data_IF_434919700129
#
_entry.id   IF_434919700129
#
_cell.length_a   1.000
_cell.length_b   1.000
_cell.length_c   1.000
_cell.angle_alpha   90.00
_cell.angle_beta   90.00
_cell.angle_gamma   90.00
#
_symmetry.space_group_name_H-M   'P 1'
#
loop_
_entity.id
_entity.type
_entity.pdbx_description
1 polymer ?
#
# COMPACT_ATOMS: atom_id res chain seq x y z
N UNK A 1 30.43 24.49 -9.93
CA UNK A 1 31.83 23.76 -10.87
C UNK A 1 32.08 22.48 -12.02
N UNK A 2 31.94 22.53 -13.04
CA UNK A 2 32.31 21.39 -14.11
C UNK A 2 33.30 20.72 -13.94
N UNK A 3 32.75 19.10 -14.20
CA UNK A 3 34.00 18.46 -14.57
C UNK A 3 33.87 17.47 -15.57
N UNK A 4 34.44 17.52 -16.89
CA UNK A 4 33.90 16.69 -18.17
C UNK A 4 34.07 15.49 -17.87
N UNK A 5 33.46 14.67 -18.49
CA UNK A 5 33.87 12.72 -18.71
C UNK A 5 34.91 13.06 -20.45
N UNK A 6 35.89 12.29 -20.06
CA UNK A 6 36.69 11.71 -21.22
C UNK A 6 36.02 9.99 -21.80
N UNK A 7 36.07 9.86 -22.97
CA UNK A 7 35.49 8.81 -23.70
C UNK A 7 37.13 7.94 -23.74
N UNK A 8 37.06 6.34 -23.50
CA UNK A 8 37.61 5.95 -24.02
C UNK A 8 37.34 4.59 -24.78
N UNK A 9 37.05 4.29 -25.71
CA UNK A 9 37.12 3.03 -27.05
C UNK A 9 38.24 1.83 -27.47
N UNK A 10 37.91 1.16 -26.66
CA UNK A 10 38.43 -0.22 -27.90
C UNK A 10 37.75 -1.06 -27.21
N UNK A 11 37.42 -2.50 -28.46
CA UNK A 11 37.78 -2.60 -29.42
C UNK A 11 38.80 -4.33 -29.51
N UNK A 12 37.50 -5.37 -30.16
CA UNK A 12 38.06 -6.48 -30.32
C UNK A 12 37.67 -7.66 -29.31
N UNK A 13 37.38 -8.96 -29.92
CA UNK A 13 36.78 -9.76 -30.74
C UNK A 13 35.89 -10.61 -30.65
N UNK A 14 35.26 -11.49 -31.53
CA UNK A 14 34.41 -13.03 -31.51
C UNK A 14 35.15 -13.73 -31.22
N UNK A 15 34.12 -14.57 -30.35
CA UNK A 15 34.76 -16.18 -30.35
C UNK A 15 33.08 -16.85 -30.00
N UNK A 16 33.01 -17.45 -30.94
CA UNK A 16 32.11 -18.43 -31.27
C UNK A 16 31.88 -19.77 -30.24
N UNK A 17 31.06 -20.38 -29.05
CA UNK A 17 30.55 -21.61 -28.73
C UNK A 17 29.34 -21.94 -28.51
N UNK A 18 28.67 -22.52 -29.55
CA UNK A 18 27.67 -23.16 -29.45
C UNK A 18 27.28 -24.02 -28.35
N UNK A 19 26.71 -23.92 -27.01
CA UNK A 19 26.43 -24.54 -26.36
C UNK A 19 24.57 -24.51 -26.16
N UNK A 20 24.63 -25.89 -26.31
CA UNK A 20 22.64 -26.40 -26.53
C UNK A 20 22.56 -26.38 -25.46
N UNK A 21 22.08 -25.68 -24.36
CA UNK A 21 21.67 -25.89 -22.80
C UNK A 21 20.06 -25.93 -22.77
N UNK A 22 19.03 -27.09 -22.93
CA UNK A 22 17.34 -27.24 -22.71
C UNK A 22 17.30 -26.64 -21.43
N UNK A 23 16.42 -25.40 -21.56
CA UNK A 23 16.38 -24.94 -20.64
C UNK A 23 14.74 -25.76 -20.29
N UNK A 24 14.89 -26.12 -19.35
CA UNK A 24 13.32 -26.78 -18.79
C UNK A 24 12.76 -25.35 -18.08
N UNK A 25 11.32 -25.01 -19.02
CA UNK A 25 10.63 -24.37 -18.07
C UNK A 25 10.19 -24.49 -16.83
N UNK A 26 10.65 -23.11 -15.46
CA UNK A 26 9.35 -23.86 -14.71
C UNK A 26 8.26 -23.79 -14.86
N UNK A 27 7.73 -24.75 -14.36
CA UNK A 27 6.33 -25.03 -14.48
C UNK A 27 5.40 -24.35 -13.88
N UNK A 28 3.80 -24.23 -14.51
CA UNK A 28 2.86 -23.12 -13.83
C UNK A 28 2.62 -23.69 -12.53
N UNK A 29 2.92 -24.81 -11.56
CA UNK A 29 3.06 -25.38 -10.40
C UNK A 29 3.54 -24.74 -9.15
N UNK A 30 4.62 -23.85 -9.70
CA UNK A 30 5.09 -23.18 -8.40
C UNK A 30 4.39 -21.76 -8.28
N UNK A 31 3.18 -21.31 -8.57
CA UNK A 31 2.64 -20.44 -7.97
C UNK A 31 0.78 -20.82 -6.91
N UNK A 32 0.75 -22.25 -7.58
CA UNK A 32 -0.40 -22.87 -6.82
C UNK A 32 -0.30 -23.63 -5.81
N UNK A 33 1.08 -24.07 -5.60
CA UNK A 33 1.79 -24.58 -3.89
C UNK A 33 2.29 -23.29 -2.61
N UNK A 34 1.56 -22.39 -2.26
CA UNK A 34 2.13 -22.22 -1.57
C UNK A 34 1.22 -22.64 -0.26
N UNK A 35 1.85 -23.62 0.80
CA UNK A 35 1.67 -23.81 1.81
C UNK A 35 1.02 -22.54 2.53
N UNK A 36 -0.37 -23.34 2.93
CA UNK A 36 -0.93 -22.61 4.47
C UNK A 36 0.62 -21.96 5.15
N UNK A 37 0.49 -20.75 5.05
CA UNK A 37 2.14 -20.06 5.06
C UNK A 37 1.42 -20.11 7.04
N UNK A 38 2.11 -21.12 7.63
CA UNK A 38 2.33 -21.13 9.33
C UNK A 38 3.00 -19.37 9.30
N UNK A 39 2.43 -18.57 10.25
CA UNK A 39 2.64 -17.04 10.38
C UNK A 39 3.76 -17.41 10.77
N UNK A 40 5.28 -17.84 10.38
CA UNK A 40 6.47 -17.20 10.86
C UNK A 40 6.42 -16.21 11.31
N UNK A 41 6.37 -15.55 12.87
CA UNK A 41 6.52 -14.12 13.10
C UNK A 41 7.75 -13.81 12.98
N UNK A 42 8.98 -14.57 12.07
CA UNK A 42 10.17 -13.64 11.94
C UNK A 42 10.06 -12.29 10.97
N UNK A 43 10.50 -11.53 11.62
CA UNK A 43 10.73 -10.10 10.73
C UNK A 43 12.14 -10.32 10.68
N UNK A 44 12.47 -9.27 9.80
CA UNK A 44 13.98 -8.71 9.66
C UNK A 44 14.12 -6.56 8.99
N UNK A 45 14.67 -6.17 9.50
CA UNK A 45 15.01 -5.34 8.47
C UNK A 45 14.97 -5.29 7.25
N UNK A 46 14.13 -4.46 6.16
CA UNK A 46 14.32 -4.01 5.06
C UNK A 46 15.78 -3.88 4.30
N UNK A 47 16.40 -5.04 3.40
CA UNK A 47 17.38 -4.73 3.06
C UNK A 47 17.77 -3.65 2.27
N UNK A 48 16.72 -2.88 2.05
CA UNK A 48 17.24 -1.61 1.37
C UNK A 48 17.53 -0.22 2.14
N UNK A 49 17.28 -0.67 3.32
CA UNK A 49 17.68 0.11 4.77
C UNK A 49 19.39 0.31 4.55
N UNK A 50 19.77 1.88 4.58
CA UNK A 50 21.22 2.20 5.32
C UNK A 50 21.61 1.52 6.40
N UNK A 51 22.53 0.72 6.53
CA UNK A 51 23.20 0.65 7.46
C UNK A 51 24.15 1.65 8.09
N UNK A 52 24.35 2.67 8.07
CA UNK A 52 24.36 4.30 8.34
C UNK A 52 23.67 4.85 8.95
N UNK A 53 22.52 4.56 8.90
CA UNK A 53 21.40 5.19 9.81
C UNK A 53 20.50 4.64 10.55
N UNK A 54 20.25 4.82 11.70
CA UNK A 54 19.32 4.19 12.73
C UNK A 54 17.50 4.69 11.81
N UNK A 55 17.42 3.75 11.22
CA UNK A 55 15.66 3.65 10.98
C UNK A 55 14.55 4.13 11.61
N UNK A 56 13.84 5.03 11.72
CA UNK A 56 12.40 5.64 12.50
C UNK A 56 11.27 5.80 11.79
N UNK A 57 10.50 5.02 12.04
CA UNK A 57 9.07 5.39 11.75
C UNK A 57 8.21 6.62 11.43
N UNK A 58 9.18 7.63 12.59
CA UNK A 58 7.85 8.44 12.93
C UNK A 58 7.47 9.75 11.98
N UNK A 59 6.43 10.07 12.40
CA UNK A 59 5.93 11.32 11.29
C UNK A 59 6.56 12.39 10.84
N UNK A 60 6.33 13.00 9.96
CA UNK A 60 7.12 14.54 9.53
C UNK A 60 6.85 15.39 10.67
N UNK A 61 8.08 16.27 10.68
CA UNK A 61 7.96 17.18 11.89
C UNK A 61 7.92 16.45 13.55
N UNK A 62 7.92 15.12 13.88
CA UNK A 62 7.78 14.84 15.30
C UNK A 62 8.87 13.96 15.35
N UNK A 63 9.72 14.65 16.04
CA UNK A 63 10.77 13.77 16.97
C UNK A 63 10.29 12.75 17.99
N UNK A 64 10.68 11.60 17.84
CA UNK A 64 10.34 10.38 19.09
C UNK A 64 9.99 10.84 20.23
N UNK A 65 10.60 11.81 20.43
CA UNK A 65 10.03 13.05 22.24
C UNK A 65 8.47 13.46 22.21
N UNK A 66 8.40 14.30 21.01
CA UNK A 66 7.11 15.01 20.67
C UNK A 66 6.13 14.04 20.05
N UNK A 67 6.54 12.77 19.73
CA UNK A 67 5.05 11.80 19.39
C UNK A 67 4.89 10.87 20.30
N UNK A 68 5.74 11.24 21.55
CA UNK A 68 4.85 10.69 23.12
C UNK A 68 4.52 11.94 23.58
N UNK A 69 4.57 13.13 23.09
CA UNK A 69 4.27 13.90 24.32
C UNK A 69 2.38 13.76 24.16
N UNK A 70 2.50 14.43 25.27
CA UNK A 70 0.77 14.03 26.02
C UNK A 70 -0.09 14.59 25.21
N UNK A 71 0.20 15.77 24.43
CA UNK A 71 -0.83 16.41 23.54
C UNK A 71 -0.80 15.71 22.23
N UNK A 72 0.07 14.78 21.92
CA UNK A 72 -0.27 13.65 20.56
C UNK A 72 -0.56 13.00 21.20
N UNK A 73 -0.17 12.33 21.83
CA UNK A 73 -1.22 10.96 22.38
C UNK A 73 -2.81 11.76 22.87
N UNK A 74 -3.16 12.36 23.53
CA UNK A 74 -4.54 13.07 23.31
C UNK A 74 -4.97 13.24 22.04
N UNK A 75 -4.40 13.47 21.28
CA UNK A 75 -4.67 14.22 19.74
C UNK A 75 -5.21 12.52 18.75
N UNK A 76 -4.03 11.59 19.64
CA UNK A 76 -3.99 10.28 18.74
C UNK A 76 -5.43 9.61 19.50
N UNK A 77 -5.73 9.83 20.51
CA UNK A 77 -6.60 8.72 21.54
C UNK A 77 -8.51 9.84 21.14
N UNK A 78 -7.76 10.65 20.50
CA UNK A 78 -9.44 11.38 20.30
C UNK A 78 -10.14 10.72 18.70
N UNK A 79 -9.03 11.08 17.93
CA UNK A 79 -8.95 10.11 16.41
C UNK A 79 -9.45 8.83 16.49
N UNK A 80 -9.21 7.64 17.38
CA UNK A 80 -8.34 6.69 17.21
C UNK A 80 -10.40 6.46 18.12
N UNK A 81 -10.80 7.11 19.38
CA UNK A 81 -12.01 6.90 19.91
C UNK A 81 -13.05 7.18 18.91
N UNK A 82 -12.72 8.30 17.55
CA UNK A 82 -13.87 8.78 17.08
C UNK A 82 -14.44 7.46 15.72
N UNK A 83 -13.29 6.63 15.67
CA UNK A 83 -13.56 5.66 14.67
C UNK A 83 -14.58 4.90 14.92
N UNK A 84 -14.98 4.46 16.20
CA UNK A 84 -15.68 3.24 16.52
C UNK A 84 -17.21 3.15 16.08
N UNK A 85 -17.87 4.49 15.66
CA UNK A 85 -19.32 4.06 15.16
C UNK A 85 -18.85 3.16 13.53
N UNK A 86 -17.57 3.97 12.79
CA UNK A 86 -17.68 3.04 11.50
C UNK A 86 -17.02 1.75 11.57
N UNK A 87 -16.93 1.33 13.19
CA UNK A 87 -16.39 0.15 13.43
C UNK A 87 -17.30 -0.82 13.69
N UNK A 88 -18.45 -0.20 14.57
CA UNK A 88 -19.80 -1.31 14.70
C UNK A 88 -20.19 -1.81 12.97
N UNK A 89 -20.32 -0.24 11.96
CA UNK A 89 -20.96 -0.71 10.68
C UNK A 89 -20.16 -1.65 10.58
N UNK A 90 -19.28 -1.36 10.24
CA UNK A 90 -18.02 -2.75 9.48
C UNK A 90 -18.02 -4.15 10.44
N UNK A 91 -18.64 -4.39 11.50
CA UNK A 91 -18.52 -4.95 11.99
C UNK A 91 -19.67 -5.86 12.01
N UNK A 92 -21.12 -5.69 11.70
CA UNK A 92 -22.07 -5.66 11.38
C UNK A 92 -22.19 -6.55 10.12
N UNK A 93 -21.41 -5.24 8.99
CA UNK A 93 -21.57 -6.10 7.96
C UNK A 93 -20.69 -7.24 7.40
N UNK A 94 -19.69 -7.11 8.26
CA UNK A 94 -18.87 -8.39 8.18
C UNK A 94 -19.67 -9.76 9.08
N UNK A 95 -20.32 -9.57 10.21
CA UNK A 95 -21.22 -10.13 11.25
C UNK A 95 -22.26 -10.86 9.24
N UNK A 96 -22.85 -10.15 8.96
CA UNK A 96 -23.96 -10.19 7.91
C UNK A 96 -23.19 -10.90 6.46
N UNK A 97 -22.03 -10.58 6.24
CA UNK A 97 -21.45 -11.65 4.96
C UNK A 97 -20.68 -12.72 5.39
N UNK A 98 -20.46 -13.04 6.57
CA UNK A 98 -19.76 -14.39 7.02
C UNK A 98 -21.45 -15.32 7.88
N UNK A 99 -21.83 -15.11 7.56
CA UNK A 99 -23.60 -15.70 8.16
C UNK A 99 -23.35 -15.82 9.72
N UNK A 100 -22.46 -15.02 10.36
CA UNK A 100 -22.26 -15.67 11.94
C UNK A 100 -23.44 -14.99 12.86
N UNK A 101 -23.72 -15.24 13.62
CA UNK A 101 -24.74 -15.05 15.18
C UNK A 101 -24.24 -13.66 15.74
N UNK A 102 -25.04 -12.96 16.45
CA UNK A 102 -25.22 -12.11 17.02
C UNK A 102 -24.30 -11.96 18.48
N UNK A 103 -23.59 -13.18 18.43
CA UNK A 103 -22.13 -13.44 19.09
C UNK A 103 -20.79 -12.55 18.90
N UNK A 104 -21.15 -12.61 17.52
CA UNK A 104 -19.71 -11.67 16.46
C UNK A 104 -20.08 -10.04 17.42
N UNK A 105 -21.08 -9.44 17.41
CA UNK A 105 -20.89 -8.03 18.01
C UNK A 105 -20.91 -8.33 19.33
N UNK A 106 -20.93 -9.44 19.96
CA UNK A 106 -20.78 -9.15 21.76
C UNK A 106 -19.24 -9.30 21.51
N UNK A 107 -18.31 -9.90 20.68
CA UNK A 107 -17.16 -9.76 20.69
C UNK A 107 -16.45 -8.58 20.56
N UNK A 108 -17.35 -7.92 19.36
CA UNK A 108 -16.68 -6.15 19.17
C UNK A 108 -17.12 -5.29 20.43
N UNK A 109 -17.96 -5.66 20.93
CA UNK A 109 -18.17 -4.71 22.06
C UNK A 109 -17.35 -5.17 23.38
N UNK A 110 -16.58 -6.32 23.02
CA UNK A 110 -15.73 -6.30 24.14
C UNK A 110 -14.30 -5.84 23.59
N UNK A 111 -14.14 -6.16 22.58
CA UNK A 111 -12.74 -5.50 21.62
C UNK A 111 -13.27 -3.87 22.37
N UNK A 112 -13.91 -3.42 22.04
CA UNK A 112 -14.23 -1.72 22.43
C UNK A 112 -14.02 -1.55 23.60
N UNK A 113 -14.95 -2.00 24.52
CA UNK A 113 -14.39 -1.47 26.20
C UNK A 113 -12.83 -1.64 26.32
N UNK A 114 -12.28 -2.62 25.99
CA UNK A 114 -10.91 -3.21 26.20
C UNK A 114 -9.71 -2.16 25.32
N UNK A 115 -9.99 -1.84 24.05
CA UNK A 115 -9.13 -0.75 23.35
C UNK A 115 -9.19 0.78 24.65
N UNK A 116 -11.11 1.02 24.36
CA UNK A 116 -11.07 2.52 25.01
C UNK A 116 -10.17 2.52 26.45
N UNK A 117 -10.50 1.51 27.39
CA UNK A 117 -9.68 1.48 28.51
C UNK A 117 -7.94 1.26 28.21
N UNK A 118 -7.50 0.56 27.47
CA UNK A 118 -6.19 1.14 26.69
C UNK A 118 -5.70 2.50 26.35
N UNK A 119 -6.21 2.95 25.55
CA UNK A 119 -6.46 4.31 25.29
C UNK A 119 -6.40 5.22 25.98
N UNK A 120 -7.60 5.06 26.82
CA UNK A 120 -7.34 6.46 27.72
C UNK A 120 -6.49 5.86 28.97
N UNK A 121 -5.89 4.65 29.25
CA UNK A 121 -4.76 5.06 29.98
C UNK A 121 -3.26 5.41 29.10
N UNK A 122 -3.04 5.26 28.11
CA UNK A 122 -1.89 5.87 27.27
C UNK A 122 -2.08 7.66 27.62
N UNK A 123 -2.88 7.87 27.93
CA UNK A 123 -2.95 9.74 28.03
C UNK A 123 -2.44 9.82 29.74
N UNK A 124 -2.51 8.83 30.54
CA UNK A 124 -2.54 9.16 32.14
C UNK A 124 -1.04 8.54 31.91
N UNK A 125 -0.48 8.16 31.32
CA UNK A 125 1.25 7.32 31.98
C UNK A 125 2.17 8.44 31.79
N UNK A 126 2.96 8.49 32.36
CA UNK A 126 3.73 9.40 32.74
C UNK A 126 5.14 9.74 31.09
N UNK A 127 5.26 10.96 30.90
CA UNK A 127 6.11 10.95 29.99
C UNK A 127 7.04 9.74 30.31
N UNK A 128 8.04 9.57 29.24
CA UNK A 128 9.21 8.70 29.09
C UNK A 128 9.07 6.79 29.81
N UNK A 129 8.09 7.25 30.56
CA UNK A 129 7.72 5.87 31.36
C UNK A 129 6.81 5.06 30.31
N UNK A 130 7.88 4.38 29.59
CA UNK A 130 7.74 2.48 29.16
C UNK A 130 6.39 1.80 29.74
N UNK A 131 5.11 1.51 28.92
CA UNK A 131 4.52 0.12 29.08
C UNK A 131 4.93 -0.64 30.39
N UNK A 132 4.26 -1.19 30.97
CA UNK A 132 4.94 -2.89 32.19
C UNK A 132 5.61 -4.02 31.05
N UNK A 133 5.21 -3.37 29.40
CA UNK A 133 5.32 -4.86 28.47
C UNK A 133 6.22 -3.82 27.38
N UNK A 134 7.16 -2.52 27.70
CA UNK A 134 7.94 -2.07 26.89
C UNK A 134 7.50 -1.08 25.59
N UNK A 135 5.95 -1.65 25.62
CA UNK A 135 5.41 -0.58 24.16
C UNK A 135 5.04 0.73 24.74
N UNK A 136 5.71 1.10 23.89
CA UNK A 136 5.41 2.79 23.81
C UNK A 136 4.32 3.47 23.65
N UNK A 137 4.07 4.94 23.56
CA UNK A 137 2.37 4.94 23.43
C UNK A 137 2.53 6.19 22.07
N UNK A 138 3.71 6.05 21.14
CA UNK A 138 3.36 6.28 19.72
C UNK A 138 2.16 5.63 19.28
N UNK A 139 1.81 6.15 18.02
CA UNK A 139 0.71 6.22 17.18
C UNK A 139 0.64 4.30 16.67
N UNK A 140 2.02 4.14 16.26
CA UNK A 140 2.28 2.58 15.78
C UNK A 140 1.90 1.79 17.07
N UNK A 141 2.21 2.04 18.15
CA UNK A 141 1.71 0.65 19.38
C UNK A 141 0.31 0.70 19.75
N UNK A 142 0.14 2.27 19.37
CA UNK A 142 -1.76 2.42 19.41
C UNK A 142 -2.82 1.53 18.69
N UNK A 143 -2.25 1.40 16.91
CA UNK A 143 -2.48 0.52 16.34
C UNK A 143 -2.21 -0.72 16.38
N UNK A 144 -1.32 -0.76 16.53
CA UNK A 144 -0.61 -2.37 16.85
C UNK A 144 -1.05 -3.34 18.06
N UNK A 145 -2.05 -2.53 19.44
CA UNK A 145 -2.60 -3.09 20.24
C UNK A 145 -3.84 -3.36 20.12
N UNK A 146 -4.80 -2.03 19.05
CA UNK A 146 -5.88 -2.04 18.57
C UNK A 146 -5.88 -3.59 17.58
N UNK A 147 -5.12 -4.00 16.84
CA UNK A 147 -5.62 -5.06 15.93
C UNK A 147 -4.69 -6.87 16.91
N UNK A 148 -3.85 -6.24 17.81
CA UNK A 148 -3.54 -7.41 18.96
C UNK A 148 -5.04 -7.59 19.65
N UNK A 149 -5.75 -6.73 20.38
CA UNK A 149 -7.32 -6.78 20.88
C UNK A 149 -8.30 -7.62 20.02
N UNK A 150 -8.38 -6.88 18.62
CA UNK A 150 -9.25 -6.99 17.78
C UNK A 150 -9.36 -9.12 17.73
N UNK A 151 -7.67 -9.27 17.31
CA UNK A 151 -7.57 -10.93 17.25
C UNK A 151 -7.90 -11.90 18.46
N UNK A 152 -7.44 -11.28 19.60
CA UNK A 152 -7.36 -11.74 21.30
C UNK A 152 -9.10 -11.93 21.07
N UNK A 153 -10.28 -10.95 20.82
CA UNK A 153 -11.67 -11.28 20.96
C UNK A 153 -12.51 -12.06 20.09
N UNK A 154 -11.24 -12.31 19.21
CA UNK A 154 -11.45 -13.92 18.51
C UNK A 154 -12.01 -12.77 16.73
N UNK A 155 -11.68 -11.62 16.56
CA UNK A 155 -11.98 -10.98 15.14
C UNK A 155 -10.90 -10.88 14.71
N UNK A 156 -10.84 -11.81 13.65
CA UNK A 156 -9.34 -11.63 12.74
C UNK A 156 -9.72 -10.62 11.44
N UNK A 157 -10.52 -10.17 11.14
CA UNK A 157 -10.86 -9.43 9.77
C UNK A 157 -12.52 -9.13 10.01
N UNK A 158 -13.22 -7.59 11.04
CA UNK A 158 -13.90 -6.84 11.18
C UNK A 158 -14.47 -6.01 9.64
N UNK A 159 -13.60 -6.02 8.65
CA UNK A 159 -13.55 -5.54 7.51
C UNK A 159 -13.66 -6.39 6.08
N UNK A 160 -13.78 -7.49 6.69
CA UNK A 160 -14.16 -8.36 5.61
C UNK A 160 -14.86 -8.39 4.54
N UNK A 161 -16.43 -8.22 4.86
CA UNK A 161 -17.38 -7.74 4.62
C UNK A 161 -17.38 -6.68 3.61
N UNK A 162 -16.96 -5.24 4.18
CA UNK A 162 -16.62 -4.36 2.89
C UNK A 162 -15.72 -4.48 1.92
N UNK A 163 -13.82 -4.84 2.44
CA UNK A 163 -13.32 -5.47 1.30
C UNK A 163 -13.45 -5.90 0.05
N UNK A 164 -14.47 -7.11 0.60
CA UNK A 164 -15.11 -8.30 -0.11
C UNK A 164 -15.89 -7.63 -1.53
N UNK A 165 -16.58 -6.43 -0.83
CA UNK A 165 -17.83 -5.83 -2.06
C UNK A 165 -16.62 -4.85 -2.76
N UNK A 166 -15.78 -4.40 -2.00
CA UNK A 166 -15.24 -2.83 -3.04
C UNK A 166 -13.81 -4.41 -4.14
N UNK A 167 -13.87 -4.85 -3.44
CA UNK A 167 -12.44 -5.79 -4.54
C UNK A 167 -13.75 -6.44 -5.63
N UNK A 168 -14.67 -6.83 -5.34
CA UNK A 168 -15.52 -7.44 -6.77
C UNK A 168 -15.95 -5.81 -7.55
N UNK A 169 -16.40 -4.86 -6.96
CA UNK A 169 -16.84 -4.10 -7.68
C UNK A 169 -15.44 -3.38 -8.74
N UNK A 170 -14.37 -3.52 -7.91
CA UNK A 170 -12.91 -2.97 -8.48
C UNK A 170 -12.47 -3.85 -9.55
N UNK A 171 -12.72 -5.47 -9.02
CA UNK A 171 -12.54 -6.32 -10.53
C UNK A 171 -13.68 -6.48 -11.96
N UNK A 172 -14.51 -5.77 -11.04
CA UNK A 172 -15.60 -5.69 -12.98
C UNK A 172 -15.14 -4.28 -13.72
N UNK A 173 -14.56 -3.31 -12.54
CA UNK A 173 -13.91 -2.15 -13.20
C UNK A 173 -12.91 -2.44 -13.86
N UNK A 174 -11.96 -3.07 -13.68
CA UNK A 174 -10.63 -3.72 -13.76
C UNK A 174 -9.90 -3.21 -15.61
N UNK A 175 -10.85 -4.13 -16.28
CA UNK A 175 -10.90 -4.08 -17.45
C UNK A 175 -11.12 -2.78 -18.71
N UNK A 176 -11.84 -1.95 -18.04
CA UNK A 176 -11.97 -0.51 -18.48
C UNK A 176 -10.79 0.14 -18.42
N UNK A 177 -10.85 0.53 -17.14
CA UNK A 177 -9.76 0.99 -16.45
C UNK A 177 -8.14 0.61 -17.69
N UNK A 178 -7.79 -0.75 -17.82
CA UNK A 178 -6.79 -0.89 -18.36
C UNK A 178 -7.21 -0.63 -19.97
N UNK A 179 -8.30 -0.70 -20.77
CA UNK A 179 -8.83 -0.08 -21.82
C UNK A 179 -8.19 1.30 -21.97
N UNK A 180 -8.73 2.33 -20.97
CA UNK A 180 -8.31 3.52 -20.55
C UNK A 180 -7.25 4.05 -20.72
N UNK A 181 -6.01 3.04 -20.08
CA UNK A 181 -4.42 3.47 -19.86
C UNK A 181 -4.00 3.27 -21.33
N UNK A 182 -4.62 2.01 -22.02
CA UNK A 182 -3.88 1.31 -23.32
C UNK A 182 -4.06 2.38 -24.36
N UNK A 183 -5.25 3.02 -24.39
CA UNK A 183 -5.86 3.83 -24.96
C UNK A 183 -5.11 5.23 -25.06
N UNK A 184 -4.06 5.49 -24.27
CA UNK A 184 -3.11 6.66 -24.31
C UNK A 184 -2.22 6.38 -25.19
N UNK A 185 -2.36 7.31 -26.16
CA UNK A 185 -0.86 6.80 -27.12
C UNK A 185 0.70 7.58 -26.77
N UNK A 186 0.50 8.63 -25.46
CA UNK A 186 1.63 9.16 -25.50
C UNK A 186 1.97 8.68 -24.36
N UNK A 187 3.50 8.26 -24.06
CA UNK A 187 4.10 7.48 -22.67
C UNK A 187 3.55 8.89 -21.31
N UNK A 188 3.59 9.72 -21.46
CA UNK A 188 3.34 10.79 -20.38
C UNK A 188 2.37 11.09 -20.23
N UNK A 189 0.87 11.36 -21.02
CA UNK A 189 -0.12 10.74 -20.52
C UNK A 189 -0.79 9.60 -19.47
N UNK A 190 0.09 8.65 -20.38
CA UNK A 190 -0.39 6.81 -20.19
C UNK A 190 0.15 6.99 -18.33
N UNK A 191 1.61 7.46 -17.82
CA UNK A 191 2.05 7.70 -16.70
C UNK A 191 1.37 8.67 -15.85
N UNK A 192 0.82 9.73 -16.06
CA UNK A 192 -0.18 10.79 -15.20
C UNK A 192 -1.30 9.37 -15.22
N UNK A 193 -2.22 9.31 -16.51
CA UNK A 193 -3.21 8.36 -16.25
C UNK A 193 -3.55 7.43 -14.88
N UNK A 194 -2.14 6.49 -15.00
CA UNK A 194 -1.89 5.51 -13.86
C UNK A 194 -1.46 6.16 -12.94
N UNK A 195 -1.08 6.92 -12.37
CA UNK A 195 -0.51 8.15 -10.95
C UNK A 195 -2.11 7.95 -10.71
N UNK A 196 -2.95 8.97 -11.52
CA UNK A 196 -4.07 9.78 -11.33
C UNK A 196 -5.09 8.57 -10.57
N UNK A 197 -4.89 7.15 -11.23
CA UNK A 197 -5.81 6.03 -11.17
C UNK A 197 -5.80 5.51 -9.50
N UNK A 198 -4.05 5.97 -9.05
CA UNK A 198 -3.22 5.25 -8.05
C UNK A 198 -3.91 5.93 -6.83
N UNK A 199 -3.91 7.12 -6.99
CA UNK A 199 -4.44 8.32 -6.51
C UNK A 199 -5.75 8.10 -6.17
N UNK A 200 -6.62 8.34 -7.03
CA UNK A 200 -7.93 7.84 -6.94
C UNK A 200 -8.45 6.97 -5.88
N UNK A 201 -7.76 5.95 -5.68
CA UNK A 201 -7.89 5.03 -4.21
C UNK A 201 -7.97 5.48 -3.12
N UNK A 202 -7.16 6.55 -2.95
CA UNK A 202 -7.24 7.10 -1.80
C UNK A 202 -8.36 7.96 -1.66
N UNK A 203 -9.10 8.79 -2.30
CA UNK A 203 -9.68 9.67 -2.57
C UNK A 203 -11.37 8.57 -2.51
N UNK A 204 -11.35 6.97 -2.55
CA UNK A 204 -12.64 5.97 -3.04
C UNK A 204 -12.68 5.30 -1.87
N UNK A 205 -11.73 5.57 -0.75
CA UNK A 205 -11.56 4.66 0.73
C UNK A 205 -12.64 5.39 1.39
N UNK A 206 -13.68 4.14 2.10
CA UNK A 206 -14.52 4.62 2.72
C UNK A 206 -13.98 4.53 4.50
N UNK A 207 -12.48 4.11 4.51
CA UNK A 207 -11.94 4.41 5.68
C UNK A 207 -11.42 5.84 5.81
N UNK A 208 -11.07 6.38 4.77
CA UNK A 208 -10.78 7.68 4.54
C UNK A 208 -11.80 8.83 4.95
N UNK A 209 -13.15 8.20 3.88
CA UNK A 209 -13.86 9.60 4.32
C UNK A 209 -14.63 9.32 5.81
N UNK A 210 -14.47 8.57 7.10
CA UNK A 210 -14.62 8.68 7.75
C UNK A 210 -13.75 8.92 8.78
N UNK A 211 -12.72 9.19 8.56
CA UNK A 211 -11.38 10.26 9.18
C UNK A 211 -11.59 11.34 8.68
N UNK A 212 -11.87 11.93 7.28
CA UNK A 212 -11.82 13.17 7.07
C UNK A 212 -13.35 14.16 7.43
N UNK A 213 -14.37 13.49 7.97
CA UNK A 213 -15.19 13.99 8.87
C UNK A 213 -14.81 13.67 10.53
N UNK A 214 -13.87 13.72 10.42
CA UNK A 214 -13.51 14.08 11.88
C UNK A 214 -12.53 15.16 11.80
N UNK A 215 -11.72 15.48 11.00
CA UNK A 215 -10.53 16.36 11.07
C UNK A 215 -10.68 17.75 9.97
N UNK A 216 -11.23 18.52 10.82
CA UNK A 216 -11.46 19.62 9.73
C UNK A 216 -10.35 20.95 9.67
N UNK A 217 -10.09 20.24 8.22
CA UNK A 217 -8.82 20.46 7.43
C UNK A 217 -9.40 20.80 6.14
N UNK A 218 -10.09 21.06 5.39
CA UNK A 218 -10.71 20.97 4.69
C UNK A 218 -11.82 21.99 4.41
N UNK A 219 -11.65 23.07 3.79
CA UNK A 219 -12.48 24.44 3.40
C UNK A 219 -13.24 23.65 2.11
N UNK A 220 -12.66 22.74 1.88
CA UNK A 220 -13.68 22.20 0.43
C UNK A 220 -14.72 21.05 0.69
N UNK A 221 -15.73 21.96 0.99
CA UNK A 221 -16.73 21.14 1.27
C UNK A 221 -17.78 20.83 -0.11
N UNK A 222 -17.46 21.61 -0.76
CA UNK A 222 -17.40 21.29 -2.64
C UNK A 222 -16.96 20.23 -3.30
N UNK A 223 -15.53 19.80 -3.19
CA UNK A 223 -14.85 19.18 -3.67
C UNK A 223 -15.00 17.60 -4.08
N UNK A 224 -15.90 16.52 -2.80
CA UNK A 224 -16.30 15.80 -2.83
C UNK A 224 -17.52 15.02 -3.03
N UNK A 225 -18.32 16.17 -3.48
CA UNK A 225 -19.69 16.44 -3.77
C UNK A 225 -20.75 15.06 -4.81
N UNK A 226 -19.86 14.31 -5.37
CA UNK A 226 -21.21 13.47 -6.04
C UNK A 226 -20.61 12.31 -5.95
N UNK A 227 -19.82 11.59 -4.33
CA UNK A 227 -19.60 10.61 -4.05
C UNK A 227 -20.61 10.20 -3.55
N UNK A 228 -21.66 9.35 -2.93
CA UNK A 228 -22.47 9.19 -2.43
C UNK A 228 -22.02 9.03 -0.54
N UNK A 229 -22.44 10.39 -0.15
CA UNK A 229 -22.12 10.20 1.74
C UNK A 229 -22.70 9.20 2.67
N UNK A 230 -23.84 8.29 1.83
CA UNK A 230 -24.53 7.80 2.52
C UNK A 230 -23.44 6.46 1.66
N UNK A 231 -22.97 5.42 2.85
CA UNK A 231 -22.09 4.22 2.81
C UNK A 231 -23.10 3.49 1.95
N UNK A 232 -24.53 2.98 1.74
CA UNK A 232 -24.90 2.02 1.50
C UNK A 232 -25.33 2.49 -0.20
N UNK A 233 -25.49 3.51 -0.34
CA UNK A 233 -25.53 3.91 -1.53
C UNK A 233 -23.67 4.08 -2.55
N UNK A 234 -23.19 4.07 -1.97
CA UNK A 234 -21.58 3.73 -2.51
C UNK A 234 -21.51 2.00 -2.48
N UNK A 235 -22.32 1.09 -1.99
CA UNK A 235 -22.25 -0.51 -2.62
C UNK A 235 -22.59 -0.70 -3.35
N UNK A 236 -23.93 0.03 -3.34
CA UNK A 236 -24.97 -0.18 -5.13
C UNK A 236 -24.13 0.50 -6.47
N UNK A 237 -22.85 0.90 -6.36
CA UNK A 237 -22.35 1.95 -7.87
C UNK A 237 -22.19 0.30 -8.93
N UNK A 238 -22.44 0.40 -10.03
CA UNK A 238 -22.03 -0.48 -10.96
C UNK A 238 -20.71 0.08 -11.19
N UNK A 239 -20.26 -0.40 -12.21
CA UNK A 239 -18.85 -0.08 -12.81
C UNK A 239 -18.47 0.99 -13.57
N UNK A 240 -19.74 1.24 -14.38
CA UNK A 240 -19.63 2.31 -15.38
C UNK A 240 -19.98 3.98 -14.32
N UNK A 241 -20.82 3.69 -13.29
CA UNK A 241 -21.10 4.62 -12.37
C UNK A 241 -19.70 4.66 -11.62
N UNK A 242 -19.10 4.10 -11.34
CA UNK A 242 -17.64 4.21 -10.57
C UNK A 242 -16.76 4.82 -11.46
N UNK A 243 -16.29 4.48 -12.74
CA UNK A 243 -15.74 4.92 -13.82
C UNK A 243 -16.04 6.50 -14.16
N UNK A 244 -17.25 6.53 -14.44
CA UNK A 244 -17.88 8.77 -14.43
C UNK A 244 -17.33 8.96 -13.30
N UNK A 245 -17.51 8.54 -12.08
CA UNK A 245 -16.77 8.88 -10.77
C UNK A 245 -15.93 9.42 -10.82
N UNK A 246 -14.35 8.29 -10.93
CA UNK A 246 -13.25 8.47 -11.15
C UNK A 246 -13.02 9.50 -11.95
N UNK A 247 -13.51 9.55 -13.20
CA UNK A 247 -13.51 10.52 -14.20
C UNK A 247 -13.73 12.03 -13.72
N UNK A 248 -14.80 12.15 -13.00
CA UNK A 248 -15.06 13.35 -12.70
C UNK A 248 -13.87 13.97 -11.29
N UNK A 249 -13.77 12.92 -10.40
CA UNK A 249 -12.33 12.94 -9.47
C UNK A 249 -10.91 13.68 -9.97
N UNK A 250 -10.74 12.89 -11.19
CA UNK A 250 -9.74 13.21 -11.86
C UNK A 250 -10.00 14.55 -12.31
N UNK A 251 -10.88 15.06 -13.10
CA UNK A 251 -10.93 16.43 -13.40
C UNK A 251 -10.88 17.80 -12.19
N UNK A 252 -11.34 17.27 -10.74
CA UNK A 252 -11.89 18.23 -9.61
C UNK A 252 -10.44 17.86 -8.24
N UNK A 253 -10.39 17.20 -8.18
CA UNK A 253 -9.41 16.20 -7.03
C UNK A 253 -7.95 16.27 -7.90
N UNK A 254 -7.90 15.14 -8.71
CA UNK A 254 -6.45 14.71 -9.31
C UNK A 254 -5.70 15.65 -9.96
N UNK A 255 -6.68 16.95 -10.95
CA UNK A 255 -6.07 17.84 -11.36
C UNK A 255 -6.10 19.20 -10.99
N UNK A 256 -5.51 19.28 -9.66
CA UNK A 256 -6.07 20.84 -9.00
C UNK A 256 -5.22 22.05 -9.65
N UNK A 257 -5.76 23.32 -10.11
CA UNK A 257 -4.95 24.03 -10.58
C UNK A 257 -3.82 24.53 -10.24
N UNK A 258 -3.64 24.68 -8.95
CA UNK A 258 -2.73 24.91 -8.07
C UNK A 258 -1.83 23.56 -8.27
N UNK A 259 -1.71 22.68 -8.77
CA UNK A 259 -0.85 21.39 -8.80
C UNK A 259 -0.89 20.59 -7.08
N UNK A 260 -0.61 19.69 -7.23
CA UNK A 260 -0.02 18.71 -6.23
C UNK A 260 0.64 19.58 -5.45
N UNK A 261 0.17 19.02 -4.09
CA UNK A 261 1.57 19.75 -3.42
C UNK A 261 2.87 19.37 -3.26
N UNK A 262 2.91 18.38 -2.75
CA UNK A 262 4.17 17.32 -3.45
C UNK A 262 4.52 16.91 -4.58
N UNK A 263 5.06 17.37 -5.86
CA UNK A 263 4.84 16.85 -6.81
C UNK A 263 6.04 16.27 -7.63
N UNK A 264 6.18 15.59 -7.45
CA UNK A 264 7.47 14.97 -8.19
C UNK A 264 7.50 13.90 -9.91
N UNK A 265 6.74 14.76 -10.20
CA UNK A 265 5.86 14.00 -11.80
C UNK A 265 7.19 13.64 -12.46
N UNK A 266 7.77 15.00 -12.60
CA UNK A 266 8.74 15.59 -13.93
C UNK A 266 9.90 14.66 -13.47
N UNK A 267 10.12 14.44 -12.65
CA UNK A 267 11.11 13.77 -11.18
C UNK A 267 11.00 11.88 -12.40
N UNK A 268 10.30 11.54 -12.25
CA UNK A 268 9.45 9.93 -12.56
C UNK A 268 9.36 10.66 -14.12
N UNK A 269 8.77 11.29 -14.97
CA UNK A 269 8.96 11.43 -16.47
C UNK A 269 10.14 11.37 -16.40
N UNK A 270 11.32 11.86 -16.41
CA UNK A 270 12.24 12.50 -17.16
C UNK A 270 13.56 10.94 -16.74
N UNK A 271 12.72 10.13 -15.38
CA UNK A 271 13.71 8.83 -15.17
C UNK A 271 13.48 7.41 -16.25
N UNK A 272 11.97 7.53 -17.10
CA UNK A 272 11.28 6.96 -17.81
C UNK A 272 11.85 7.32 -19.11
N UNK A 273 11.92 8.23 -18.96
CA UNK A 273 12.77 8.86 -20.80
C UNK A 273 14.09 8.57 -21.02
N UNK A 274 15.00 8.85 -19.80
CA UNK A 274 16.73 8.85 -19.87
C UNK A 274 16.74 7.12 -20.07
N UNK A 275 15.52 6.09 -20.54
CA UNK A 275 15.72 4.61 -20.96
C UNK A 275 16.65 4.22 -19.90
N UNK A 276 17.20 4.27 -18.65
CA UNK A 276 17.32 4.12 -17.20
C UNK A 276 15.93 3.70 -16.30
N UNK A 277 15.16 2.86 -16.79
CA UNK A 277 13.87 2.61 -15.48
C UNK A 277 14.65 1.83 -14.39
N UNK A 278 13.69 1.79 -13.31
CA UNK A 278 14.15 0.63 -12.20
C UNK A 278 13.80 -0.39 -13.02
N UNK A 279 15.06 -1.30 -12.13
CA UNK A 279 14.40 -2.69 -12.71
C UNK A 279 14.20 -3.44 -11.34
N UNK A 280 14.07 -3.31 -10.35
CA UNK A 280 12.96 -3.73 -8.72
C UNK A 280 12.29 -2.41 -8.51
N UNK A 281 10.89 -2.84 -8.53
CA UNK A 281 10.27 -2.12 -7.85
C UNK A 281 9.15 -2.66 -6.69
N UNK A 282 9.04 -2.08 -5.65
CA UNK A 282 8.45 -2.86 -4.46
C UNK A 282 7.17 -1.47 -4.21
N UNK A 283 6.12 -1.88 -4.53
CA UNK A 283 4.36 -1.24 -4.21
C UNK A 283 4.43 -1.93 -3.00
N UNK A 284 4.06 -1.23 -1.89
CA UNK A 284 3.69 -1.20 -0.50
C UNK A 284 1.89 -0.92 -0.64
N UNK A 285 1.54 -2.16 -0.68
CA UNK A 285 -0.20 -1.39 -1.25
C UNK A 285 -1.05 -1.01 0.22
N UNK A 286 -1.95 -0.22 -0.12
CA UNK A 286 -2.89 0.48 1.14
C UNK A 286 -4.11 -0.60 1.22
N UNK A 287 -5.45 0.32 0.60
CA UNK A 287 -6.61 -0.43 1.16
C UNK A 287 -7.20 -1.16 -0.39
N UNK A 288 -7.87 -2.26 0.02
CA UNK A 288 -8.54 -3.17 -0.81
C UNK A 288 -9.63 -2.70 -1.83
N UNK A 289 -10.10 -2.52 -2.77
CA UNK A 289 -11.13 -2.07 -3.68
C UNK A 289 -10.21 -1.10 -4.85
N UNK A 290 -10.04 0.18 -4.53
CA UNK A 290 -9.56 1.41 -5.79
C UNK A 290 -8.82 0.96 -5.56
N UNK A 291 -7.31 1.51 -4.42
CA UNK A 291 -6.32 1.03 -3.94
C UNK A 291 -5.66 0.33 -4.82
N UNK A 292 -5.69 -0.68 -4.13
CA UNK A 292 -5.32 -2.37 -4.78
C UNK A 292 -5.21 -2.51 -6.76
N UNK A 293 -6.37 -1.63 -7.11
CA UNK A 293 -6.56 -1.69 -8.31
C UNK A 293 -6.30 -1.03 -9.20
N UNK A 294 -5.29 0.35 -8.42
CA UNK A 294 -4.56 1.48 -9.09
C UNK A 294 -2.82 0.89 -8.86
N UNK A 295 -2.74 0.11 -7.65
CA UNK A 295 -1.48 -0.25 -7.34
C UNK A 295 -1.32 -1.59 -8.64
N UNK A 296 -2.43 -2.42 -8.83
CA UNK A 296 -2.05 -3.66 -9.81
C UNK A 296 -1.92 -2.58 -11.37
N UNK A 297 -2.66 -1.50 -11.71
CA UNK A 297 -2.18 -0.82 -13.12
C UNK A 297 -1.44 0.06 -12.95
N UNK A 298 -0.73 0.10 -11.98
CA UNK A 298 0.86 1.24 -11.68
C UNK A 298 1.96 -0.20 -11.78
N UNK A 299 1.92 -1.59 -11.43
CA UNK A 299 2.76 -2.41 -11.50
C UNK A 299 2.71 -2.83 -13.07
N UNK A 300 1.24 -3.16 -13.76
CA UNK A 300 1.38 -3.56 -15.20
C UNK A 300 2.26 -2.69 -16.14
N UNK A 301 1.52 -1.44 -15.70
CA UNK A 301 2.34 -0.31 -16.43
C UNK A 301 3.96 -0.71 -16.61
N UNK A 302 4.62 -0.09 -15.10
CA UNK A 302 6.12 -0.17 -14.79
C UNK A 302 6.83 -1.81 -15.84
N UNK A 303 5.71 -2.83 -15.41
CA UNK A 303 6.73 -3.90 -15.91
C UNK A 303 6.53 -3.87 -17.17
N UNK A 304 5.62 -3.47 -17.87
CA UNK A 304 5.56 -3.36 -19.07
C UNK A 304 6.70 -2.11 -19.86
N UNK A 305 7.32 -1.52 -19.11
CA UNK A 305 8.12 -0.29 -20.20
C UNK A 305 9.29 -0.98 -20.50
N UNK A 306 9.89 -2.07 -19.52
CA UNK A 306 11.25 -2.74 -20.06
C UNK A 306 11.28 -4.36 -19.46
N UNK A 307 11.85 -5.05 -20.00
CA UNK A 307 11.90 -6.62 -20.22
C UNK A 307 12.42 -6.85 -18.68
N UNK A 308 13.78 -6.00 -18.67
CA UNK A 308 13.97 -6.02 -17.19
C UNK A 308 13.77 -5.74 -15.92
N UNK A 309 12.33 -5.09 -15.74
CA UNK A 309 12.01 -4.70 -14.90
C UNK A 309 10.72 -5.48 -14.22
N UNK A 310 10.89 -5.61 -12.77
CA UNK A 310 9.89 -6.49 -12.09
C UNK A 310 9.57 -6.04 -10.65
N UNK A 311 8.22 -6.06 -10.87
CA UNK A 311 7.55 -5.28 -9.71
C UNK A 311 6.80 -6.31 -9.09
N UNK A 312 7.36 -5.92 -7.37
CA UNK A 312 6.68 -6.84 -6.50
C UNK A 312 5.35 -6.30 -5.70
N UNK A 313 4.20 -6.51 -5.65
CA UNK A 313 3.27 -6.06 -4.74
C UNK A 313 2.80 -6.45 -3.37
N UNK A 314 3.25 -5.80 -2.41
CA UNK A 314 3.36 -6.44 -1.00
C UNK A 314 2.71 -5.81 0.00
N UNK A 315 1.67 -6.24 0.63
CA UNK A 315 0.32 -6.27 1.24
C UNK A 315 0.50 -6.77 2.63
N UNK A 316 0.03 -6.09 3.50
CA UNK A 316 -0.41 -6.67 4.77
C UNK A 316 -0.05 -7.95 5.14
N UNK A 317 0.34 -8.92 6.01
CA UNK A 317 0.50 -10.64 6.62
C UNK A 317 -0.89 -10.63 7.01
N UNK A 318 -1.37 -9.46 7.84
CA UNK A 318 -2.58 -10.16 8.71
C UNK A 318 -3.85 -8.53 8.67
N UNK A 319 -4.92 -8.95 8.47
CA UNK A 319 -6.20 -8.10 8.15
C UNK A 319 -5.57 -6.81 9.02
N UNK A 320 -5.91 -5.35 8.95
CA UNK A 320 -5.61 -4.49 9.75
C UNK A 320 -6.86 -3.36 9.31
N UNK A 321 -8.02 -3.05 9.82
CA UNK A 321 -8.99 -1.70 9.00
C UNK A 321 -9.55 -2.77 7.48
N UNK A 322 -9.37 -1.43 6.72
CA UNK A 322 -9.80 -2.41 4.84
C UNK A 322 -8.23 -2.33 4.60
N UNK A 323 -7.26 -2.43 5.00
CA UNK A 323 -6.50 -2.72 4.23
C UNK A 323 -6.13 -3.89 3.45
N UNK A 324 -5.49 -3.93 2.28
CA UNK A 324 -5.39 -5.15 1.34
C UNK A 324 -4.09 -6.35 2.24
N UNK A 325 -5.11 -7.70 2.63
CA UNK A 325 -4.29 -8.69 2.56
C UNK A 325 -3.52 -8.96 1.95
N UNK A 326 -2.05 -10.04 2.08
CA UNK A 326 -1.34 -11.06 1.14
C UNK A 326 -2.27 -11.52 0.16
N UNK A 327 -3.03 -12.59 1.15
CA UNK A 327 -4.15 -13.59 0.37
C UNK A 327 -5.54 -12.71 -0.34
N UNK A 328 -5.98 -11.48 -0.16
CA UNK A 328 -6.72 -11.20 -0.65
C UNK A 328 -5.73 -10.17 -1.93
N UNK A 329 -4.85 -9.80 -1.79
CA UNK A 329 -4.06 -8.75 -3.36
C UNK A 329 -3.55 -10.09 -4.08
N UNK A 330 -3.31 -11.50 -3.90
CA UNK A 330 -3.21 -12.71 -4.74
C UNK A 330 -4.46 -12.89 -5.16
N UNK A 331 -5.64 -12.80 -4.86
CA UNK A 331 -6.67 -13.30 -5.44
C UNK A 331 -7.00 -12.34 -6.31
N UNK A 332 -7.06 -11.33 -5.57
CA UNK A 332 -7.10 -9.84 -6.76
C UNK A 332 -6.32 -9.89 -7.92
N UNK A 333 -5.13 -9.93 -7.86
CA UNK A 333 -4.64 -10.06 -9.17
C UNK A 333 -5.21 -11.34 -9.76
N UNK A 334 -4.73 -12.57 -9.36
CA UNK A 334 -5.39 -13.58 -9.82
C UNK A 334 -6.74 -13.65 -10.66
N UNK A 335 -7.26 -12.74 -10.53
CA UNK A 335 -9.13 -12.63 -11.28
C UNK A 335 -8.55 -11.22 -12.26
N UNK A 336 -7.76 -10.48 -11.90
CA UNK A 336 -7.16 -9.48 -13.18
C UNK A 336 -6.87 -10.10 -14.35
N UNK A 337 -5.87 -11.00 -14.34
CA UNK A 337 -5.05 -12.17 -15.17
C UNK A 337 -6.12 -13.00 -15.69
N UNK A 338 -7.37 -13.09 -15.78
CA UNK A 338 -8.32 -13.34 -16.10
C UNK A 338 -8.94 -12.68 -17.62
N UNK A 339 -9.04 -11.72 -17.60
CA UNK A 339 -9.17 -10.20 -18.54
C UNK A 339 -8.42 -9.79 -18.72
N UNK A 340 -7.15 -9.51 -18.57
CA UNK A 340 -5.51 -9.13 -18.79
C UNK A 340 -4.36 -9.85 -19.36
N UNK A 341 -4.55 -10.03 -21.03
CA UNK A 341 -3.26 -10.67 -21.20
C UNK A 341 -1.85 -9.76 -21.29
N UNK A 342 -1.98 -9.01 -20.90
CA UNK A 342 -0.84 -8.32 -20.29
C UNK A 342 -0.17 -8.40 -18.99
N UNK A 343 -1.12 -8.41 -18.23
CA UNK A 343 -0.60 -8.78 -16.94
C UNK A 343 -0.36 -10.00 -16.70
N UNK A 344 -1.35 -11.17 -17.38
CA UNK A 344 -1.12 -12.41 -17.60
C UNK A 344 0.10 -13.02 -17.64
N UNK A 345 0.80 -12.39 -19.02
CA UNK A 345 2.05 -12.60 -19.64
C UNK A 345 3.39 -12.08 -18.35
N UNK A 346 3.41 -10.88 -17.77
CA UNK A 346 4.30 -10.00 -16.25
C UNK A 346 4.11 -11.13 -15.72
N UNK A 347 2.72 -11.74 -15.21
CA UNK A 347 2.87 -12.69 -13.99
C UNK A 347 3.36 -14.29 -14.29
N UNK A 348 3.16 -14.75 -15.58
CA UNK A 348 3.59 -15.83 -16.04
C UNK A 348 5.33 -15.85 -16.39
N UNK A 349 5.87 -14.69 -16.43
CA UNK A 349 7.18 -14.46 -16.17
C UNK A 349 7.71 -14.23 -15.07
N UNK A 350 7.18 -14.31 -14.23
CA UNK A 350 7.66 -13.87 -12.76
C UNK A 350 8.02 -12.03 -12.61
N UNK A 351 7.51 -11.29 -13.93
CA UNK A 351 8.24 -10.17 -13.35
C UNK A 351 6.77 -9.34 -12.38
N UNK A 352 5.56 -9.56 -12.32
CA UNK A 352 4.65 -9.23 -11.27
C UNK A 352 4.36 -10.39 -10.37
N UNK A 353 4.58 -10.00 -8.95
CA UNK A 353 4.35 -10.96 -7.97
C UNK A 353 4.01 -10.56 -6.89
N UNK A 354 3.38 -11.04 -5.94
CA UNK A 354 2.60 -10.52 -4.44
C UNK A 354 3.52 -10.93 -3.53
N UNK A 355 3.70 -10.33 -2.89
CA UNK A 355 4.57 -10.63 -1.23
C UNK A 355 3.95 -10.22 0.17
N UNK A 356 4.34 -10.94 1.08
CA UNK A 356 3.65 -10.46 2.53
C UNK A 356 5.01 -9.29 3.13
N UNK A 357 3.89 -8.17 3.46
CA UNK A 357 5.07 -7.66 3.68
C UNK A 357 5.75 -7.34 5.68
N UNK A 358 4.91 -8.85 6.17
CA UNK A 358 5.37 -8.54 7.28
C UNK A 358 4.42 -7.75 8.70
N UNK A 359 3.66 -6.08 8.18
CA UNK A 359 2.85 -5.62 8.92
C UNK A 359 1.72 -6.12 9.14
N UNK A 360 1.30 -5.85 10.23
CA UNK A 360 -0.07 -6.33 11.25
C UNK A 360 -0.63 -5.51 11.80
N UNK A 361 -0.54 -3.97 11.48
CA UNK A 361 -1.49 -2.71 11.44
C UNK A 361 -1.29 -2.01 10.46
N UNK A 362 -2.01 -0.83 10.27
CA UNK A 362 -1.95 -0.13 9.08
C UNK A 362 -0.84 0.77 8.56
N UNK A 363 0.09 1.06 9.71
CA UNK A 363 1.36 1.71 9.79
C UNK A 363 2.25 0.69 9.32
N UNK A 364 3.33 0.78 8.58
CA UNK A 364 4.75 0.11 7.99
C UNK A 364 5.64 0.77 8.91
N UNK A 365 6.50 -0.65 9.17
CA UNK A 365 7.63 -0.65 9.90
C UNK A 365 8.59 -1.39 8.97
N UNK A 366 9.30 -0.64 8.85
CA UNK A 366 10.61 -0.94 7.97
C UNK A 366 11.58 -1.86 8.57
N UNK A 367 11.69 -1.54 10.06
CA UNK A 367 12.63 -2.40 10.50
C UNK A 367 12.38 -4.30 10.66
N UNK A 368 10.89 -4.27 10.16
CA UNK A 368 9.90 -5.08 10.83
C UNK A 368 9.31 -5.60 9.63
N UNK A 369 9.99 -6.10 7.91
CA UNK A 369 9.21 -6.66 7.30
C UNK A 369 9.69 -8.43 7.48
N UNK A 370 8.73 -9.06 6.57
CA UNK A 370 8.73 -10.33 6.21
C UNK A 370 10.28 -11.09 5.81
N UNK A 371 10.23 -12.36 5.88
CA UNK A 371 11.25 -13.03 5.96
C UNK A 371 11.60 -13.04 4.34
N UNK A 372 9.92 -13.36 3.62
CA UNK A 372 9.77 -13.64 1.80
C UNK A 372 10.52 -11.97 1.38
N UNK A 373 10.12 -11.14 1.94
CA UNK A 373 10.11 -9.59 0.82
C UNK A 373 11.67 -9.75 1.07
N UNK A 374 12.18 -9.96 2.54
CA UNK A 374 14.10 -9.37 2.35
C UNK A 374 14.72 -10.93 1.86
N UNK A 375 14.06 -11.92 1.53
CA UNK A 375 14.77 -12.93 0.86
C UNK A 375 15.03 -12.50 -0.93
N UNK A 376 13.21 -11.75 -0.95
CA UNK A 376 13.61 -11.00 -2.66
C UNK A 376 14.39 -10.21 -3.02
N UNK A 377 14.32 -9.08 -2.17
CA UNK A 377 15.68 -7.92 -2.21
C UNK A 377 16.90 -8.53 -1.97
N UNK A 378 16.87 -9.56 -1.14
CA UNK A 378 18.65 -9.99 -1.17
C UNK A 378 18.93 -10.91 -2.51
N UNK A 379 17.73 -11.83 -3.23
CA UNK A 379 17.84 -12.38 -4.12
C UNK A 379 18.29 -11.76 -5.22
N UNK A 380 18.23 -10.09 -5.64
CA UNK A 380 18.01 -9.82 -6.60
C UNK A 380 19.18 -9.06 -6.39
N UNK A 381 20.06 -9.73 -7.79
CA UNK A 381 20.97 -9.48 -8.87
C UNK A 381 21.55 -7.84 -9.08
N UNK A 382 20.83 -6.72 -8.45
CA UNK A 382 20.63 -5.57 -9.17
C UNK A 382 21.53 -4.73 -8.06
N UNK A 383 21.66 -3.19 -8.92
CA UNK A 383 22.43 -2.16 -7.66
C UNK A 383 21.05 -1.40 -7.27
N UNK A 384 21.82 -0.80 -5.77
CA UNK A 384 20.87 -0.21 -5.17
C UNK A 384 20.54 0.95 -6.14
N UNK A 385 20.84 1.77 -7.29
CA UNK A 385 20.17 2.56 -8.29
C UNK A 385 19.19 2.09 -9.27
N UNK A 386 18.69 0.66 -8.95
CA UNK A 386 17.66 0.24 -9.91
C UNK A 386 16.35 -0.03 -9.15
N UNK A 387 16.26 0.43 -7.36
CA UNK A 387 15.20 0.11 -6.76
C UNK A 387 14.43 1.53 -7.13
N UNK A 388 12.82 0.97 -6.69
CA UNK A 388 11.74 1.93 -6.61
C UNK A 388 11.22 1.49 -5.27
N UNK A 389 10.86 2.19 -4.56
CA UNK A 389 9.92 1.75 -3.20
C UNK A 389 8.86 2.50 -3.20
N UNK A 390 7.59 2.67 -3.32
CA UNK A 390 6.25 3.34 -3.73
C UNK A 390 5.50 2.65 -2.28
N UNK A 391 4.87 3.92 -1.89
CA UNK A 391 4.48 4.13 -0.32
C UNK A 391 2.54 4.32 -0.57
N UNK A 392 2.04 3.45 -0.81
CA UNK A 392 0.76 3.82 -0.94
C UNK A 392 -0.02 4.35 0.15
N UNK A 393 -1.18 5.25 -0.06
CA UNK A 393 -1.63 5.63 1.36
C UNK A 393 -1.00 6.98 2.39
N UNK A 394 -1.97 7.24 2.88
CA UNK A 394 -0.99 8.06 4.50
C UNK A 394 -0.48 7.42 5.36
N UNK A 395 -1.05 5.90 5.77
CA UNK A 395 -0.74 5.37 6.67
C UNK A 395 0.77 4.39 6.68
N UNK A 396 1.16 4.18 5.62
CA UNK A 396 2.15 3.96 5.13
C UNK A 396 3.17 5.00 4.86
N UNK A 397 2.51 5.91 3.94
CA UNK A 397 3.89 7.22 3.78
C UNK A 397 3.83 8.51 4.62
N UNK A 398 2.30 8.92 5.06
CA UNK A 398 2.75 9.83 5.68
C UNK A 398 2.73 9.96 6.91
N UNK A 399 2.01 8.99 7.70
CA UNK A 399 1.52 8.53 9.42
C UNK A 399 3.16 7.66 9.71
N UNK A 400 3.69 6.88 9.08
CA UNK A 400 5.01 6.05 8.99
C UNK A 400 6.35 6.43 8.72
N UNK A 401 6.36 6.51 6.88
CA UNK A 401 7.69 6.94 6.19
C UNK A 401 8.02 8.19 6.00
N UNK A 402 7.58 9.24 5.88
CA UNK A 402 7.80 10.34 5.76
C UNK A 402 9.00 10.71 4.86
N UNK A 403 10.01 10.34 6.01
CA UNK A 403 11.59 10.52 6.07
C UNK A 403 12.31 9.36 4.88
N UNK A 404 11.33 7.86 4.80
CA UNK A 404 12.03 6.60 4.29
C UNK A 404 13.46 7.26 2.83
N UNK A 405 12.84 8.08 2.35
CA UNK A 405 14.09 8.27 1.57
C UNK A 405 15.86 8.63 2.02
N UNK A 406 15.03 9.24 3.41
CA UNK A 406 16.99 9.44 4.12
C UNK A 406 17.69 8.31 4.65
N UNK A 407 16.32 7.21 4.99
CA UNK A 407 16.76 5.85 5.52
C UNK A 407 17.27 4.97 4.57
N UNK A 408 17.07 4.99 3.18
CA UNK A 408 17.22 4.74 2.25
C UNK A 408 18.64 4.13 2.23
N UNK A 409 19.55 3.12 1.14
CA UNK A 409 20.38 3.01 0.85
C UNK A 409 20.36 3.87 -0.51
N UNK A 410 21.83 4.49 -0.52
CA UNK A 410 22.15 5.43 -1.98
C UNK A 410 21.93 4.92 -2.93
N UNK A 411 21.27 5.73 -3.79
CA UNK A 411 20.15 4.93 -4.89
C UNK A 411 18.93 4.41 -5.00
N UNK A 412 18.50 4.37 -4.18
CA UNK A 412 17.17 3.65 -3.67
C UNK A 412 16.10 5.04 -3.86
N UNK A 413 15.55 5.01 -4.92
CA UNK A 413 14.61 6.33 -4.77
C UNK A 413 12.96 5.51 -4.06
N UNK A 414 12.18 6.78 -3.71
CA UNK A 414 10.82 6.67 -3.02
C UNK A 414 9.94 7.24 -3.30
N UNK A 415 8.95 6.51 -3.58
CA UNK A 415 7.79 7.27 -4.50
C UNK A 415 6.31 7.50 -3.15
N UNK A 416 6.07 8.34 -2.76
CA UNK A 416 4.91 8.60 -1.68
C UNK A 416 3.22 8.99 -2.83
N UNK A 417 2.39 8.12 -2.65
CA UNK A 417 1.36 7.91 -3.29
C UNK A 417 0.09 8.49 -2.40
N UNK A 418 -0.06 9.30 -1.82
CA UNK A 418 -1.16 9.71 -0.84
C UNK A 418 -2.04 11.29 -0.65
#
# INVERSE_FOLDING_TARGET
QSSALALARDGRERATHRASSTSSSPSRARWIKSRALATDARTTPLPLLSADKAYSHVSPGVCDACERSRDAREAWVALLLGQFPSHVANAERTRAHLNEDASYIEKYEAFERAYEKYLLSAIERDEGVASARGVGDTLMDMVEEKERLLRSCGLEDMFMGLKANENEICLALYPEMCRAVDGVSDARGRLRLVIEAALAGNLFDAGAAAAVQNVAFCDTEQAVCDYPEDEQKRFNLDASQLFATFAKAQEKVLRPESGWKFDSFEEIDARLRSGAPWKRVLIFCDNAGADTMGMVLLARYLASLNADTHVALVANTTAALNDITFDELRRFVSSCVKSDDTLRALVDEGRVQCLPSGATSTLLDFSRVSQDLASYVNGASVRENDWLVVLDGMGRSLESNWNAASYMSPGVDVLSLA
#
